data_IF_395045925667
#
_entry.id   IF_395045925667
#
_cell.length_a   1.000
_cell.length_b   1.000
_cell.length_c   1.000
_cell.angle_alpha   90.00
_cell.angle_beta   90.00
_cell.angle_gamma   90.00
#
_symmetry.space_group_name_H-M   'P 1'
#
loop_
_entity.id
_entity.type
_entity.pdbx_description
1 polymer ?
#
# COMPACT_ATOMS: atom_id res chain seq x y z
N UNK A 1 3.35 31.97 -23.47
CA UNK A 1 2.44 31.62 -22.91
C UNK A 1 2.30 30.62 -22.14
N UNK A 2 2.19 29.86 -21.08
CA UNK A 2 1.64 30.97 -19.82
C UNK A 2 2.80 30.90 -18.70
N UNK A 3 3.48 32.18 -18.47
CA UNK A 3 3.93 32.17 -16.91
C UNK A 3 2.94 31.42 -15.46
N UNK A 4 3.12 30.50 -15.18
CA UNK A 4 2.33 30.01 -13.94
C UNK A 4 2.76 30.89 -12.82
N UNK A 5 2.36 31.93 -12.52
CA UNK A 5 2.26 32.71 -10.97
C UNK A 5 2.51 31.57 -10.23
N UNK A 6 3.37 30.84 -9.48
CA UNK A 6 3.47 30.52 -8.50
C UNK A 6 3.11 31.37 -6.95
N UNK A 7 1.97 31.57 -7.00
CA UNK A 7 1.72 32.33 -5.43
C UNK A 7 2.12 31.52 -4.23
N UNK A 8 3.08 32.09 -4.24
CA UNK A 8 3.71 31.24 -2.39
C UNK A 8 2.65 31.94 -1.87
N UNK A 9 1.56 30.87 -1.46
CA UNK A 9 1.21 31.09 -0.14
C UNK A 9 2.00 31.32 1.14
N UNK A 10 1.62 32.52 1.91
CA UNK A 10 3.32 33.00 2.78
C UNK A 10 2.63 32.55 4.24
N UNK A 11 2.33 31.01 4.27
CA UNK A 11 1.46 30.39 5.29
C UNK A 11 2.88 29.46 6.01
N UNK A 12 3.77 29.14 5.27
CA UNK A 12 4.25 27.71 5.00
C UNK A 12 5.85 27.90 5.04
N UNK A 13 6.52 28.68 4.39
CA UNK A 13 7.52 28.95 4.19
C UNK A 13 8.59 29.20 5.21
N UNK A 14 8.23 30.69 6.33
CA UNK A 14 8.58 31.25 7.10
C UNK A 14 9.93 30.17 8.24
N UNK A 15 9.76 29.33 8.90
CA UNK A 15 10.64 28.84 9.58
C UNK A 15 11.32 27.89 8.66
N UNK A 16 10.66 27.34 7.84
CA UNK A 16 11.25 25.77 7.10
C UNK A 16 12.66 25.93 5.94
N UNK A 17 12.60 27.52 5.42
CA UNK A 17 13.33 28.08 4.20
C UNK A 17 13.00 27.10 3.07
N UNK A 18 12.70 28.41 1.86
CA UNK A 18 12.26 27.74 0.39
C UNK A 18 12.31 26.62 0.10
N UNK A 19 13.98 26.14 -0.24
CA UNK A 19 14.29 24.98 -0.52
C UNK A 19 13.83 23.91 0.07
N UNK A 20 13.45 23.73 1.41
CA UNK A 20 13.44 22.69 2.25
C UNK A 20 11.89 23.05 2.29
N UNK A 21 11.14 23.65 1.65
CA UNK A 21 9.23 23.41 1.96
C UNK A 21 9.35 23.20 0.82
N UNK A 22 10.12 23.10 -0.25
CA UNK A 22 9.66 22.70 -1.90
C UNK A 22 9.96 21.57 -1.60
N UNK A 23 11.33 20.96 -0.90
CA UNK A 23 11.45 19.76 -0.64
C UNK A 23 10.09 18.62 -0.58
N UNK A 24 9.71 18.97 0.78
CA UNK A 24 8.13 18.37 1.74
C UNK A 24 7.10 18.44 0.93
N UNK A 25 6.66 19.60 -0.31
CA UNK A 25 5.47 19.91 -0.80
C UNK A 25 5.62 18.35 -1.93
N UNK A 26 7.09 18.24 -2.93
CA UNK A 26 7.52 17.62 -4.00
C UNK A 26 6.52 16.09 -2.60
N UNK A 27 7.33 15.86 -1.81
CA UNK A 27 6.78 14.58 -1.23
C UNK A 27 5.37 14.41 -1.20
N UNK A 28 4.44 15.71 -0.63
CA UNK A 28 3.29 15.84 -0.47
C UNK A 28 2.44 15.02 -1.80
N UNK A 29 3.07 15.61 -2.94
CA UNK A 29 2.90 15.74 -4.62
C UNK A 29 2.61 13.78 -4.78
N UNK A 30 3.50 13.06 -4.17
CA UNK A 30 2.89 12.12 -4.12
C UNK A 30 2.43 11.17 -3.99
N UNK A 31 1.42 11.90 -2.77
CA UNK A 31 0.26 11.87 -2.53
C UNK A 31 -1.24 11.58 -3.25
N UNK A 32 -1.59 10.59 -3.67
CA UNK A 32 -2.89 9.99 -4.47
C UNK A 32 -3.80 10.96 -3.53
N UNK A 33 -4.66 11.33 -4.72
CA UNK A 33 -5.96 12.22 -4.62
C UNK A 33 -6.85 11.10 -3.03
N UNK A 34 -7.19 9.97 -3.69
CA UNK A 34 -7.49 9.18 -2.44
C UNK A 34 -7.25 9.46 -1.56
N UNK A 35 -5.80 9.19 -1.01
CA UNK A 35 -5.12 8.94 0.53
C UNK A 35 -5.26 10.18 0.83
N UNK A 36 -5.18 11.34 -0.02
CA UNK A 36 -4.86 13.12 0.31
C UNK A 36 -6.51 13.16 0.87
N UNK A 37 -7.38 12.69 0.72
CA UNK A 37 -8.68 12.59 1.31
C UNK A 37 -8.83 12.24 2.95
N UNK A 38 -8.53 10.74 2.53
CA UNK A 38 -8.27 10.04 3.96
C UNK A 38 -7.25 10.64 5.08
N UNK A 39 -6.49 11.11 4.68
CA UNK A 39 -5.17 11.90 5.51
C UNK A 39 -5.59 12.83 5.83
N UNK A 40 -6.96 13.68 5.99
CA UNK A 40 -7.92 14.69 6.32
C UNK A 40 -8.77 14.07 7.13
N UNK A 41 -8.63 12.95 7.75
CA UNK A 41 -9.67 12.42 8.88
C UNK A 41 -9.53 13.46 10.06
N UNK A 42 -10.36 13.37 11.12
CA UNK A 42 -9.50 14.14 12.25
C UNK A 42 -9.24 12.78 12.96
N UNK A 43 -9.26 11.86 12.81
CA UNK A 43 -8.38 10.59 13.68
C UNK A 43 -8.21 9.34 12.71
N UNK A 44 -7.08 9.22 13.47
CA UNK A 44 -5.98 8.11 12.17
C UNK A 44 -5.63 6.78 13.52
N UNK A 45 -6.33 5.73 13.43
CA UNK A 45 -5.91 4.65 14.07
C UNK A 45 -5.23 3.48 13.20
N UNK A 46 -4.54 2.58 13.98
CA UNK A 46 -3.95 1.35 13.03
C UNK A 46 -4.57 0.03 13.70
N UNK A 47 -5.09 -0.59 12.83
CA UNK A 47 -5.30 -1.95 13.30
C UNK A 47 -4.60 -2.79 12.68
N UNK A 48 -4.47 -3.74 13.24
CA UNK A 48 -3.68 -5.33 12.51
C UNK A 48 -5.08 -6.65 12.45
N UNK A 49 -5.10 -6.83 11.19
CA UNK A 49 -5.90 -7.22 10.95
C UNK A 49 -4.81 -9.43 10.82
N UNK A 50 -5.51 -10.27 11.22
CA UNK A 50 -4.50 -11.77 10.61
C UNK A 50 -5.70 -12.60 10.19
N UNK A 51 -5.37 -12.48 8.69
CA UNK A 51 -6.13 -13.11 7.86
C UNK A 51 -5.37 -14.57 7.32
N UNK A 52 -6.07 -15.42 7.44
CA UNK A 52 -6.01 -17.08 6.81
C UNK A 52 -5.60 -16.68 5.19
N UNK A 53 -4.54 -17.67 4.62
CA UNK A 53 -4.44 -17.73 3.68
C UNK A 53 -3.97 -19.18 3.18
N UNK A 54 -4.12 -19.90 1.76
CA UNK A 54 -3.58 -20.78 1.31
C UNK A 54 -2.41 -20.93 0.78
N UNK A 55 -1.48 -21.02 1.75
CA UNK A 55 -0.21 -21.64 0.97
C UNK A 55 0.11 -23.11 0.29
N UNK A 56 -0.01 -23.06 -0.98
CA UNK A 56 0.28 -24.24 -1.69
C UNK A 56 1.91 -24.85 -2.37
N UNK A 57 1.97 -25.93 -2.24
CA UNK A 57 3.35 -26.02 -2.25
C UNK A 57 3.44 -27.57 -3.13
N UNK A 58 4.20 -27.37 -4.59
CA UNK A 58 4.14 -28.92 -5.27
C UNK A 58 4.95 -30.22 -4.67
N UNK A 59 4.55 -30.84 -4.09
CA UNK A 59 5.79 -31.83 -3.43
C UNK A 59 6.71 -32.69 -4.62
N UNK A 60 6.25 -32.87 -5.80
CA UNK A 60 6.83 -33.59 -6.69
C UNK A 60 7.52 -32.88 -7.99
N UNK A 61 8.86 -33.10 -7.48
CA UNK A 61 10.00 -32.49 -8.88
C UNK A 61 9.29 -33.69 -9.94
N UNK A 62 8.64 -33.28 -10.89
CA UNK A 62 8.12 -34.22 -12.07
C UNK A 62 9.48 -34.33 -13.06
N UNK A 63 9.52 -35.84 -13.11
CA UNK A 63 10.90 -36.31 -13.60
C UNK A 63 11.00 -35.83 -14.84
N UNK A 64 11.54 -34.46 -15.49
CA UNK A 64 11.77 -33.59 -16.72
C UNK A 64 12.16 -34.51 -18.22
N UNK A 65 11.06 -35.07 -18.94
CA UNK A 65 11.13 -36.58 -19.46
C UNK A 65 10.13 -36.75 -20.94
N UNK A 66 8.92 -36.37 -20.28
CA UNK A 66 7.89 -36.74 -21.28
C UNK A 66 6.86 -35.39 -21.12
N UNK A 67 6.72 -35.05 -23.02
CA UNK A 67 7.05 -33.96 -23.87
C UNK A 67 5.09 -33.57 -23.92
N UNK A 68 4.10 -33.80 -22.78
CA UNK A 68 2.98 -33.63 -23.19
C UNK A 68 2.34 -32.85 -21.78
N UNK A 69 1.97 -31.66 -22.14
CA UNK A 69 2.06 -30.40 -20.74
C UNK A 69 0.95 -31.72 -19.61
N UNK A 70 1.47 -31.68 -18.61
CA UNK A 70 0.90 -32.04 -17.40
C UNK A 70 -0.43 -31.47 -16.75
N UNK A 71 -1.57 -31.61 -16.55
CA UNK A 71 -2.57 -31.53 -16.45
C UNK A 71 -2.51 -30.88 -14.68
N UNK A 72 -2.76 -29.72 -14.62
CA UNK A 72 -2.05 -29.04 -13.57
C UNK A 72 -3.35 -30.00 -12.21
N UNK A 73 -4.05 -30.43 -12.26
CA UNK A 73 -4.80 -31.55 -11.73
C UNK A 73 -3.95 -32.49 -10.83
N UNK A 74 -3.47 -33.04 -11.97
CA UNK A 74 -2.95 -34.38 -11.18
C UNK A 74 -1.59 -33.60 -10.72
N UNK A 75 -0.98 -32.21 -10.25
CA UNK A 75 -0.15 -32.38 -9.63
C UNK A 75 -0.15 -32.87 -7.98
N UNK A 76 0.31 -33.41 -7.45
CA UNK A 76 0.67 -33.54 -6.22
C UNK A 76 1.09 -32.02 -5.51
N UNK A 77 -0.23 -31.10 -4.90
CA UNK A 77 -0.04 -30.05 -4.24
C UNK A 77 -0.21 -30.28 -2.48
N UNK A 78 0.69 -29.90 -1.66
CA UNK A 78 0.42 -30.12 -0.56
C UNK A 78 0.10 -28.41 0.09
N UNK A 79 -1.01 -28.12 0.70
CA UNK A 79 -1.77 -26.41 0.81
C UNK A 79 -2.05 -26.15 2.64
N UNK A 80 -1.13 -25.79 2.82
CA UNK A 80 -1.15 -24.98 4.55
C UNK A 80 -1.83 -23.94 4.53
N UNK A 81 -2.40 -23.99 5.32
CA UNK A 81 -3.11 -22.48 5.97
C UNK A 81 -2.47 -21.76 6.93
N UNK A 82 -1.93 -20.45 6.53
CA UNK A 82 -1.12 -19.59 6.73
C UNK A 82 -1.96 -18.41 7.20
N UNK A 83 -1.01 -17.45 8.31
CA UNK A 83 -1.99 -16.39 8.72
C UNK A 83 -0.61 -15.20 8.17
N UNK A 84 -1.43 -14.43 7.68
CA UNK A 84 -0.81 -12.32 7.19
C UNK A 84 -1.22 -11.73 8.21
N UNK A 85 -0.59 -11.05 9.30
CA UNK A 85 -0.72 -9.61 9.90
C UNK A 85 -0.62 -8.62 8.59
N UNK A 86 -1.96 -8.29 8.63
CA UNK A 86 -2.05 -6.58 7.95
C UNK A 86 -2.64 -5.71 8.52
N UNK A 87 -1.05 -4.83 8.82
CA UNK A 87 -1.81 -3.65 9.07
C UNK A 87 -2.45 -2.30 8.41
N UNK A 88 -3.33 -1.54 8.82
CA UNK A 88 -4.64 -1.23 8.27
C UNK A 88 -4.91 0.13 9.23
N UNK A 89 -5.30 1.36 8.25
CA UNK A 89 -5.56 2.75 9.03
C UNK A 89 -7.22 2.66 8.79
N UNK A 90 -7.59 2.98 9.86
CA UNK A 90 -9.14 3.20 10.57
C UNK A 90 -9.38 4.34 10.41
N UNK A 91 -10.16 5.01 9.02
CA UNK A 91 -10.13 6.63 9.50
C UNK A 91 -11.70 6.97 9.91
N UNK A 92 -11.67 7.85 10.83
CA UNK A 92 -12.94 8.45 11.18
C UNK A 92 -12.78 9.90 12.17
N UNK A 93 -14.37 10.23 11.76
CA UNK A 93 -14.50 11.56 12.34
C UNK A 93 -14.53 12.07 13.77
N UNK A 94 -14.69 10.80 14.03
CA UNK A 94 -14.62 10.66 15.91
C UNK A 94 -13.37 9.58 16.69
N UNK A 95 -12.98 9.73 17.61
CA UNK A 95 -12.67 8.19 18.03
C UNK A 95 -13.55 8.34 18.53
N UNK A 96 -14.00 6.28 18.25
CA UNK A 96 -14.37 5.46 18.74
C UNK A 96 -15.64 4.95 18.31
N UNK A 97 -15.66 4.99 16.73
CA UNK A 97 -16.97 4.12 16.05
C UNK A 97 -16.41 3.45 14.91
#
# INVERSE_FOLDING_TARGET
MSGGNFIVMPGAAGAIGVLKAHLVLRRLERVSSRCSGLLRSAYIQSRVDSVPYLFCRSEEVRPVGMVWYSILKDTKITCEEKMVSMARNTYGEFKGR
#
